data_IF_190534509552
#
_entry.id   IF_190534509552
#
_cell.length_a   1.000
_cell.length_b   1.000
_cell.length_c   1.000
_cell.angle_alpha   90.00
_cell.angle_beta   90.00
_cell.angle_gamma   90.00
#
_symmetry.space_group_name_H-M   'P 1'
#
loop_
_entity.id
_entity.type
_entity.pdbx_description
1 polymer ?
#
# COMPACT_ATOMS: atom_id res chain seq x y z
N UNK A 1 18.39 -7.48 2.72
CA UNK A 1 18.34 -7.45 1.11
C UNK A 1 16.42 -8.22 0.82
N UNK A 2 15.60 -6.76 0.22
CA UNK A 2 13.94 -6.53 0.38
C UNK A 2 14.09 -7.92 -1.78
N UNK A 3 15.17 -6.93 -2.65
CA UNK A 3 14.90 -8.02 -3.57
C UNK A 3 15.38 -9.36 -3.38
N UNK A 4 16.07 -9.75 -3.04
CA UNK A 4 16.74 -11.20 -2.50
C UNK A 4 15.05 -11.83 -1.97
N UNK A 5 14.72 -11.15 -0.42
CA UNK A 5 13.46 -11.65 -0.12
C UNK A 5 12.58 -11.98 -0.98
N UNK A 6 12.00 -10.86 -2.06
CA UNK A 6 11.08 -11.05 -2.69
C UNK A 6 11.36 -12.17 -4.12
N UNK A 7 12.72 -12.42 -4.54
CA UNK A 7 12.68 -13.19 -5.07
C UNK A 7 12.40 -14.78 -4.74
N UNK A 8 12.72 -14.46 -3.35
CA UNK A 8 12.48 -16.22 -3.20
C UNK A 8 10.66 -16.32 -2.88
N UNK A 9 10.47 -15.47 -2.39
CA UNK A 9 9.29 -15.87 -2.38
C UNK A 9 8.33 -15.63 -3.53
N UNK A 10 8.47 -15.14 -4.52
CA UNK A 10 8.14 -15.23 -6.17
C UNK A 10 8.32 -16.50 -6.92
N UNK A 11 9.68 -17.15 -6.30
CA UNK A 11 9.86 -18.49 -7.19
C UNK A 11 9.25 -19.67 -6.01
N UNK A 12 8.80 -19.43 -4.98
CA UNK A 12 8.18 -20.54 -3.82
C UNK A 12 6.44 -20.81 -4.58
N UNK A 13 5.96 -19.42 -4.94
CA UNK A 13 4.85 -19.20 -5.63
C UNK A 13 4.60 -20.07 -7.13
N UNK A 14 5.74 -19.68 -7.72
CA UNK A 14 6.27 -20.31 -9.05
C UNK A 14 5.78 -21.75 -9.06
N UNK A 15 6.43 -22.22 -7.90
CA UNK A 15 6.70 -24.11 -8.23
C UNK A 15 5.51 -24.20 -6.78
N UNK A 16 4.84 -23.66 -6.53
CA UNK A 16 3.91 -23.71 -5.33
C UNK A 16 4.78 -24.61 -4.17
N UNK A 17 5.83 -24.10 -3.77
CA UNK A 17 6.34 -24.37 -2.34
C UNK A 17 6.06 -23.52 -1.50
N UNK A 18 5.55 -24.54 -0.57
CA UNK A 18 4.58 -23.77 1.22
C UNK A 18 6.39 -22.59 1.91
N UNK A 19 5.93 -21.85 1.58
CA UNK A 19 7.01 -20.76 2.51
C UNK A 19 6.29 -19.91 3.64
N UNK A 20 7.18 -19.78 4.52
CA UNK A 20 6.66 -18.32 5.76
C UNK A 20 8.07 -17.69 5.83
N UNK A 21 7.62 -16.53 6.48
CA UNK A 21 8.48 -15.97 6.44
C UNK A 21 8.23 -14.83 8.20
N UNK A 22 9.81 -15.26 8.35
CA UNK A 22 9.95 -14.84 9.99
C UNK A 22 10.61 -13.93 10.41
N UNK A 23 10.20 -12.52 11.29
CA UNK A 23 11.18 -11.69 11.88
C UNK A 23 12.12 -12.47 12.89
N UNK A 24 13.73 -12.35 12.96
CA UNK A 24 14.41 -12.67 13.71
C UNK A 24 15.06 -11.31 14.75
N UNK A 25 14.67 -11.17 15.48
CA UNK A 25 15.23 -10.13 16.83
C UNK A 25 16.75 -10.76 17.49
N UNK A 26 17.51 -10.06 17.73
CA UNK A 26 18.45 -10.38 18.75
C UNK A 26 18.46 -9.37 20.22
N UNK A 27 17.64 -9.79 21.09
CA UNK A 27 17.18 -9.15 22.00
C UNK A 27 18.09 -9.38 23.39
N UNK A 28 18.80 -8.06 24.19
CA UNK A 28 19.64 -7.89 24.83
C UNK A 28 20.26 -9.42 25.72
N UNK A 29 18.78 -9.76 26.34
CA UNK A 29 18.29 -10.56 27.43
C UNK A 29 18.04 -12.19 27.08
N UNK A 30 18.17 -12.65 25.59
CA UNK A 30 17.96 -13.81 25.04
C UNK A 30 18.59 -13.81 23.76
N UNK A 31 18.96 -15.18 23.34
CA UNK A 31 19.53 -15.59 22.06
C UNK A 31 18.84 -15.16 21.19
N UNK A 32 17.83 -15.06 20.97
CA UNK A 32 16.93 -14.33 19.58
C UNK A 32 15.79 -14.60 20.07
N UNK A 33 14.77 -13.66 19.10
CA UNK A 33 13.29 -14.25 19.29
C UNK A 33 12.94 -14.37 17.67
N UNK A 34 12.18 -14.98 17.60
CA UNK A 34 11.17 -15.04 16.23
C UNK A 34 9.55 -14.94 16.27
N UNK A 35 9.82 -13.83 15.29
CA UNK A 35 8.18 -13.16 15.61
C UNK A 35 7.68 -14.06 14.08
N UNK A 36 6.84 -15.11 14.08
CA UNK A 36 5.82 -15.73 13.35
C UNK A 36 5.34 -14.75 12.01
N UNK A 37 5.27 -14.96 10.89
CA UNK A 37 4.36 -14.19 9.84
C UNK A 37 4.59 -13.03 9.52
N UNK A 38 6.06 -12.56 9.78
CA UNK A 38 6.42 -11.40 9.72
C UNK A 38 7.32 -10.76 8.51
N UNK A 39 6.64 -10.80 7.50
CA UNK A 39 7.91 -10.19 6.19
C UNK A 39 8.20 -8.94 6.35
N UNK A 40 9.02 -8.35 5.71
CA UNK A 40 9.01 -6.60 5.08
C UNK A 40 8.27 -6.39 4.87
N UNK A 41 8.02 -5.29 4.69
CA UNK A 41 6.66 -4.59 3.85
C UNK A 41 6.86 -5.06 2.26
N UNK A 42 6.00 -6.09 1.15
CA UNK A 42 5.76 -6.00 0.41
C UNK A 42 5.39 -5.52 -0.43
N UNK A 43 5.06 -5.40 -1.61
CA UNK A 43 3.92 -4.18 -2.77
C UNK A 43 2.26 -5.20 -2.50
N UNK A 44 2.53 -6.75 -2.63
CA UNK A 44 1.01 -6.94 -2.96
C UNK A 44 0.02 -6.98 -1.52
N UNK A 45 0.38 -6.46 -0.41
CA UNK A 45 -0.05 -6.32 0.99
C UNK A 45 -0.33 -5.00 0.57
N UNK A 46 -0.57 -4.21 -0.18
CA UNK A 46 -1.00 -2.62 -0.19
C UNK A 46 -2.00 -3.14 -1.08
N UNK A 47 -2.56 -4.00 -2.34
CA UNK A 47 -3.47 -4.10 -3.27
C UNK A 47 -4.77 -3.93 -2.46
N UNK A 48 -4.73 -3.91 -1.61
CA UNK A 48 -6.13 -3.34 -0.41
C UNK A 48 -5.53 -1.83 0.35
N UNK A 49 -6.67 -1.29 0.96
CA UNK A 49 -6.96 -0.24 2.22
C UNK A 49 -6.73 -0.79 3.62
N UNK A 50 -6.42 -2.37 3.26
CA UNK A 50 -6.70 -2.93 4.63
C UNK A 50 -5.79 -2.30 5.84
N UNK A 51 -4.65 -2.18 5.63
CA UNK A 51 -3.51 -1.82 6.66
C UNK A 51 -3.91 -0.30 7.07
N UNK A 52 -4.27 0.87 6.03
CA UNK A 52 -5.10 1.86 6.48
C UNK A 52 -5.98 1.69 6.80
N UNK A 53 -6.83 0.78 6.99
CA UNK A 53 -8.42 0.48 8.11
C UNK A 53 -7.91 0.05 9.44
N UNK A 54 -7.03 -0.63 9.65
CA UNK A 54 -6.21 -1.00 10.51
C UNK A 54 -5.53 0.26 11.50
N UNK A 55 -4.65 1.23 10.87
CA UNK A 55 -4.22 2.27 11.19
C UNK A 55 -5.56 2.95 11.74
N UNK A 56 -6.49 3.18 11.16
CA UNK A 56 -7.86 4.00 11.55
C UNK A 56 -8.62 3.29 12.91
N UNK A 57 -8.71 2.31 12.87
CA UNK A 57 -8.81 1.44 13.82
C UNK A 57 -8.70 1.07 15.31
N UNK A 58 -7.44 1.37 14.92
CA UNK A 58 -6.09 1.84 16.48
C UNK A 58 -5.91 3.52 17.05
N UNK A 59 -6.35 4.01 15.65
CA UNK A 59 -6.09 5.66 16.12
C UNK A 59 -7.13 6.45 16.97
N UNK A 60 -8.81 5.13 16.40
CA UNK A 60 -9.72 5.48 17.56
C UNK A 60 -9.52 5.55 18.90
N UNK A 61 -8.80 4.77 19.44
CA UNK A 61 -8.71 4.03 20.53
C UNK A 61 -7.27 4.31 21.11
N UNK A 62 -6.70 5.48 20.65
CA UNK A 62 -5.60 6.07 20.87
C UNK A 62 -5.74 7.46 21.69
N UNK A 63 -4.90 7.97 22.99
CA UNK A 63 -4.58 9.33 23.21
C UNK A 63 -4.45 10.15 21.78
N UNK A 64 -4.37 11.24 21.93
CA UNK A 64 -3.99 12.70 20.34
C UNK A 64 -3.01 12.14 19.86
N UNK A 65 -2.00 12.14 20.82
CA UNK A 65 -0.08 12.21 20.04
C UNK A 65 -0.41 10.94 19.12
N UNK A 66 -0.72 9.70 20.23
CA UNK A 66 -0.39 8.43 19.08
C UNK A 66 -1.40 8.54 18.48
N UNK A 67 -2.86 9.10 18.46
CA UNK A 67 -3.46 9.19 16.97
C UNK A 67 -3.18 10.12 15.98
N UNK A 68 -2.63 10.96 16.38
CA UNK A 68 -1.93 11.31 14.99
C UNK A 68 -1.47 10.55 14.56
N UNK A 69 -0.11 9.86 15.09
CA UNK A 69 0.67 9.16 14.64
C UNK A 69 0.61 8.11 13.87
N UNK A 70 -0.37 7.34 14.17
CA UNK A 70 -1.99 6.30 13.57
C UNK A 70 -2.25 6.84 12.09
N UNK A 71 -2.79 7.92 12.44
CA UNK A 71 -3.69 8.77 11.06
C UNK A 71 -2.74 8.98 10.12
N UNK A 72 -1.29 9.32 10.84
CA UNK A 72 -0.06 10.05 9.83
C UNK A 72 0.60 8.16 9.05
N UNK A 73 0.46 7.13 9.77
CA UNK A 73 0.80 6.15 9.13
C UNK A 73 -0.16 5.42 8.06
N UNK A 74 -1.38 5.21 8.45
CA UNK A 74 -2.74 5.54 7.57
C UNK A 74 -2.62 6.06 6.32
N UNK A 75 -2.26 7.39 6.27
CA UNK A 75 -2.17 7.95 4.97
C UNK A 75 -1.08 7.57 4.23
N UNK A 76 0.26 7.19 4.80
CA UNK A 76 1.38 6.31 4.26
C UNK A 76 0.79 5.17 3.77
N UNK A 77 -0.24 4.20 4.64
CA UNK A 77 -0.24 2.56 4.02
C UNK A 77 -0.85 3.16 2.74
N UNK A 78 -2.03 4.19 2.90
CA UNK A 78 -2.84 4.09 1.82
C UNK A 78 -2.05 5.10 0.07
N UNK A 79 -1.41 5.81 0.51
CA UNK A 79 -0.22 6.55 -0.54
C UNK A 79 0.31 5.51 -1.11
N UNK A 80 0.89 4.21 -0.57
CA UNK A 80 1.57 2.70 -1.01
C UNK A 80 0.26 1.92 -2.00
N UNK A 81 -0.93 1.98 -1.19
CA UNK A 81 -2.39 1.45 -2.02
C UNK A 81 -2.74 2.03 -3.32
N UNK A 82 -2.43 3.33 -3.23
CA UNK A 82 -2.29 4.25 -4.55
C UNK A 82 -1.45 2.98 -5.39
N UNK A 83 0.08 3.48 -5.39
CA UNK A 83 0.99 3.02 -5.92
C UNK A 83 0.77 1.48 -6.31
N UNK A 84 0.56 0.63 -5.65
CA UNK A 84 0.07 -0.68 -5.69
C UNK A 84 -1.30 -1.08 -6.85
N UNK A 85 -2.10 -0.17 -6.55
CA UNK A 85 -3.13 0.09 -8.08
C UNK A 85 -2.79 0.73 -9.23
N UNK A 86 -1.86 1.56 -9.42
CA UNK A 86 -1.26 1.36 -10.44
C UNK A 86 -0.52 0.33 -10.99
N UNK A 87 0.30 -0.22 -10.45
CA UNK A 87 1.24 -1.63 -10.76
C UNK A 87 0.57 -2.46 -10.83
N UNK A 88 -0.71 -3.22 -10.31
CA UNK A 88 -1.66 -4.40 -10.22
C UNK A 88 -3.13 -3.89 -11.16
N UNK A 89 -3.75 -3.07 -11.08
CA UNK A 89 -4.89 -3.01 -11.22
C UNK A 89 -4.99 -1.77 -13.03
N UNK A 90 -4.03 -0.88 -12.74
CA UNK A 90 -4.32 -0.34 -14.25
C UNK A 90 -2.67 -0.76 -15.11
N UNK A 91 -1.77 -1.06 -14.84
CA UNK A 91 -0.36 -1.38 -15.70
C UNK A 91 -1.16 -3.40 -15.29
N UNK A 92 -1.84 -4.23 -15.17
CA UNK A 92 -1.84 -5.67 -15.04
C UNK A 92 -0.82 -6.35 -14.28
N UNK A 93 0.20 -5.70 -13.59
CA UNK A 93 1.47 -6.18 -13.35
C UNK A 93 2.24 -6.88 -14.22
N UNK A 94 2.58 -5.55 -15.61
CA UNK A 94 3.48 -5.38 -16.69
C UNK A 94 5.02 -5.21 -15.90
N UNK A 95 5.18 -4.04 -15.44
CA UNK A 95 5.85 -3.73 -14.72
C UNK A 95 6.12 -3.74 -12.93
N UNK A 96 6.66 -4.61 -11.99
CA UNK A 96 6.75 -4.87 -10.99
C UNK A 96 8.40 -4.48 -10.33
N UNK A 97 7.87 -3.63 -8.91
CA UNK A 97 9.22 -2.82 -8.43
C UNK A 97 10.47 -3.84 -8.06
N UNK A 98 9.96 -5.28 -7.85
CA UNK A 98 11.22 -6.02 -7.62
C UNK A 98 11.37 -7.15 -8.92
N UNK A 99 10.86 -6.99 -9.44
CA UNK A 99 10.78 -8.47 -10.90
C UNK A 99 11.46 -7.60 -11.72
N UNK A 100 12.60 -7.98 -12.15
CA UNK A 100 13.83 -7.30 -13.73
C UNK A 100 12.79 -7.66 -14.82
N UNK A 101 12.02 -8.35 -14.84
CA UNK A 101 11.55 -8.72 -15.88
C UNK A 101 9.93 -8.35 -16.51
N UNK A 102 9.71 -7.69 -17.56
CA UNK A 102 8.23 -7.07 -18.00
C UNK A 102 7.48 -7.92 -18.33
N UNK A 103 6.74 -8.22 -18.13
CA UNK A 103 5.13 -9.32 -18.06
C UNK A 103 4.50 -8.70 -19.60
N UNK A 104 5.08 -9.58 -20.86
CA UNK A 104 4.51 -9.13 -21.97
C UNK A 104 3.02 -9.51 -22.50
N UNK A 105 2.87 -10.79 -21.26
CA UNK A 105 1.60 -11.33 -21.59
C UNK A 105 0.37 -10.53 -20.40
N UNK A 106 0.93 -9.74 -19.51
CA UNK A 106 0.02 -8.72 -18.70
C UNK A 106 -0.48 -7.55 -19.63
N UNK A 107 0.34 -7.18 -20.60
CA UNK A 107 -0.21 -5.93 -21.18
C UNK A 107 -1.67 -5.91 -21.77
N UNK A 108 -2.01 -7.19 -22.37
CA UNK A 108 -3.41 -7.58 -22.38
C UNK A 108 -4.75 -6.76 -21.29
N UNK A 109 -4.04 -6.89 -20.30
CA UNK A 109 -4.83 -6.79 -18.86
C UNK A 109 -4.55 -4.83 -18.84
N UNK A 110 -3.69 -4.38 -19.11
CA UNK A 110 -3.80 -3.01 -19.00
C UNK A 110 -4.93 -1.94 -19.10
N UNK A 111 -5.17 -1.04 -18.59
CA UNK A 111 -6.49 -0.59 -18.29
C UNK A 111 -6.51 0.84 -18.12
N UNK A 112 -6.90 2.04 -19.11
CA UNK A 112 -6.52 3.37 -18.52
C UNK A 112 -7.80 4.04 -19.03
N UNK A 113 -8.32 4.73 -18.02
CA UNK A 113 -9.73 5.44 -18.00
C UNK A 113 -9.37 6.94 -17.51
N UNK A 114 -9.57 8.13 -18.13
CA UNK A 114 -9.21 9.19 -17.34
C UNK A 114 -9.49 10.13 -16.42
N UNK A 115 -11.12 9.53 -15.84
CA UNK A 115 -11.57 9.69 -14.52
C UNK A 115 -10.92 9.21 -13.57
N UNK A 116 -10.78 7.55 -13.84
CA UNK A 116 -9.66 7.06 -12.82
C UNK A 116 -8.40 7.48 -12.90
N UNK A 117 -7.72 7.83 -13.70
CA UNK A 117 -6.89 8.50 -13.61
C UNK A 117 -6.21 9.55 -12.96
N UNK A 118 -7.50 10.81 -13.16
CA UNK A 118 -7.81 11.62 -12.19
C UNK A 118 -8.14 11.44 -10.87
N UNK A 119 -8.58 10.48 -10.85
CA UNK A 119 -9.26 10.23 -8.93
C UNK A 119 -8.16 9.64 -8.20
N UNK A 120 -7.03 8.88 -9.09
CA UNK A 120 -5.74 8.02 -7.79
C UNK A 120 -4.73 9.81 -8.07
N UNK A 121 -4.58 9.98 -9.15
CA UNK A 121 -3.35 11.45 -8.89
C UNK A 121 -4.53 11.88 -7.79
N UNK A 122 -5.94 12.51 -7.66
CA UNK A 122 -5.52 13.25 -6.93
C UNK A 122 -5.80 12.11 -5.28
N UNK A 123 -6.08 11.23 -5.63
CA UNK A 123 -5.76 10.71 -3.85
C UNK A 123 -4.59 10.17 -3.40
N UNK A 124 -3.64 10.31 -4.21
CA UNK A 124 -2.25 9.70 -4.05
C UNK A 124 -1.88 11.42 -3.68
N UNK A 125 -2.17 12.16 -4.30
CA UNK A 125 -1.84 13.64 -3.55
C UNK A 125 -2.47 14.42 -1.88
N UNK A 126 -3.90 13.70 -2.10
CA UNK A 126 -4.08 14.03 -0.89
C UNK A 126 -3.45 13.12 0.63
N UNK A 127 -2.98 11.29 -0.01
CA UNK A 127 -2.33 11.10 0.74
C UNK A 127 -1.12 11.94 1.03
N UNK A 128 -0.19 12.61 0.19
CA UNK A 128 0.90 13.08 0.65
C UNK A 128 0.50 14.84 1.52
N UNK A 129 -0.87 15.09 1.21
CA UNK A 129 -1.02 16.59 1.76
C UNK A 129 -0.98 16.08 3.03
N UNK A 130 -1.16 14.91 4.10
CA UNK A 130 -1.16 14.56 5.61
C UNK A 130 -0.69 14.27 5.92
N UNK A 131 0.62 13.50 5.12
CA UNK A 131 1.78 13.21 5.55
C UNK A 131 2.98 14.18 5.68
N UNK A 132 3.62 13.82 7.04
CA UNK A 132 4.99 15.10 6.89
C UNK A 132 6.51 14.35 6.21
N UNK A 133 6.88 15.41 5.82
CA UNK A 133 8.15 15.20 5.33
C UNK A 133 8.54 14.67 3.79
N UNK A 134 7.48 15.40 3.04
CA UNK A 134 7.14 15.63 1.40
C UNK A 134 7.15 16.91 1.33
N UNK A 135 8.24 17.37 -0.12
CA UNK A 135 7.63 18.78 -0.57
C UNK A 135 6.16 18.78 -1.24
N UNK A 136 5.17 20.01 -0.25
CA UNK A 136 3.92 19.84 -0.90
C UNK A 136 4.09 21.09 -1.84
N UNK A 137 3.02 20.83 -2.84
CA UNK A 137 2.84 22.26 -3.99
C UNK A 137 1.27 22.45 -3.16
N UNK A 138 1.33 24.00 -3.75
CA UNK A 138 0.77 24.72 -3.48
C UNK A 138 -0.64 24.77 -2.96
N UNK A 139 -1.51 23.40 -4.21
CA UNK A 139 -2.66 22.89 -4.42
C UNK A 139 -3.07 21.78 -2.60
N UNK A 140 -2.05 20.95 -3.00
CA UNK A 140 -2.16 20.05 -1.42
C UNK A 140 -0.93 20.50 -0.12
N UNK A 141 -1.01 21.91 0.64
CA UNK A 141 -0.03 22.09 1.29
C UNK A 141 -0.49 21.45 2.52
N UNK A 142 0.45 21.47 3.36
CA UNK A 142 0.74 20.52 4.49
C UNK A 142 -0.63 20.63 5.55
N UNK A 143 -1.45 19.66 5.65
CA UNK A 143 -2.42 19.72 6.53
C UNK A 143 -2.43 18.94 7.77
N UNK A 144 -2.72 19.03 9.55
CA UNK A 144 -2.87 18.25 10.17
C UNK A 144 -4.07 17.41 10.03
N UNK A 145 -3.74 16.16 9.91
CA UNK A 145 -4.47 15.19 9.82
C UNK A 145 -5.85 14.97 10.83
N UNK A 146 -7.25 14.48 10.55
CA UNK A 146 -7.73 14.04 11.61
C UNK A 146 -8.43 12.56 11.34
N UNK A 147 -8.81 12.03 11.89
CA UNK A 147 -9.38 11.00 11.71
C UNK A 147 -10.49 10.68 11.07
N UNK A 148 -11.52 11.67 10.32
CA UNK A 148 -12.35 11.82 9.47
C UNK A 148 -11.74 11.72 8.26
N UNK A 149 -10.44 12.68 7.85
CA UNK A 149 -9.85 12.64 6.72
C UNK A 149 -9.17 11.39 6.30
N UNK A 150 -8.55 10.37 7.53
CA UNK A 150 -8.20 9.05 6.75
C UNK A 150 -9.22 7.86 6.18
N UNK A 151 -10.92 8.46 6.93
CA UNK A 151 -11.77 7.39 6.53
C UNK A 151 -12.17 7.88 5.15
N UNK A 152 -12.21 9.37 5.14
CA UNK A 152 -12.85 9.99 3.82
C UNK A 152 -11.70 8.70 2.44
N UNK A 153 -10.47 9.30 3.06
CA UNK A 153 -9.32 8.85 1.83
C UNK A 153 -9.69 7.17 1.44
N UNK A 154 -10.01 6.80 2.75
CA UNK A 154 -10.25 5.05 2.74
C UNK A 154 -11.43 4.63 1.87
N UNK A 155 -12.45 5.31 1.84
CA UNK A 155 -13.80 5.23 0.83
C UNK A 155 -13.60 5.47 0.04
N UNK A 156 -13.09 6.30 -0.22
CA UNK A 156 -12.70 7.10 -1.76
C UNK A 156 -11.85 5.76 -2.25
N UNK A 157 -11.05 5.09 -1.30
CA UNK A 157 -9.20 4.50 -2.83
C UNK A 157 -10.61 3.21 -2.74
N UNK A 158 -11.38 2.81 -1.91
CA UNK A 158 -12.52 1.89 -1.99
C UNK A 158 -13.33 2.03 -3.44
N UNK A 159 -13.79 3.01 -3.48
CA UNK A 159 -14.65 3.07 -4.27
C UNK A 159 -14.11 3.25 -5.66
N UNK A 160 -12.67 4.01 -5.94
CA UNK A 160 -11.93 4.17 -7.00
C UNK A 160 -11.82 2.21 -7.58
N UNK A 161 -11.20 1.45 -6.46
CA UNK A 161 -11.03 0.32 -6.82
C UNK A 161 -12.14 -0.67 -7.44
N UNK A 162 -13.45 -0.30 -7.04
CA UNK A 162 -14.76 -1.08 -7.39
C UNK A 162 -15.02 -0.13 -8.48
N UNK A 163 -15.09 0.91 -8.73
CA UNK A 163 -15.47 1.48 -10.09
C UNK A 163 -14.53 0.91 -11.48
N UNK A 164 -13.26 0.84 -10.94
CA UNK A 164 -12.39 0.09 -12.15
C UNK A 164 -12.62 -1.24 -11.90
N UNK A 165 -13.01 -1.90 -11.63
CA UNK A 165 -13.62 -3.08 -11.94
C UNK A 165 -14.71 -3.37 -12.38
N UNK A 166 -15.42 -2.81 -12.23
CA UNK A 166 -16.75 -2.35 -13.03
C UNK A 166 -16.44 -2.03 -14.30
N UNK A 167 -15.76 -1.22 -14.52
CA UNK A 167 -15.37 -0.99 -15.93
C UNK A 167 -14.29 -2.01 -16.88
N UNK A 168 -13.92 -2.35 -16.47
CA UNK A 168 -13.05 -3.68 -16.50
C UNK A 168 -13.63 -4.74 -17.26
N UNK A 169 -15.21 -4.76 -16.71
CA UNK A 169 -15.99 -6.28 -16.81
C UNK A 169 -16.84 -5.67 -17.76
N UNK A 170 -16.72 -4.48 -18.79
CA UNK A 170 -18.13 -3.70 -19.64
C UNK A 170 -17.38 -4.26 -20.67
#
# INVERSE_FOLDING_TARGET
DLIFVSSIISTCEDYQIYYCCNWIEKLEKKPGTVWPDNTPSFEKLYKKSVKAQQYYNNAKKCAPEQREEKIKNGFAALRTSYESLIIFDLFGGVVQRFNERVSIESLKDVYFDEAIKKDVIDGFYQCCRYMEGHSHSDKYAYKKPMLGNLNEEIQRFNNIKNNLKKLKNK
#
